data_IF_279189179762
#
_entry.id   IF_279189179762
#
_cell.length_a   1.000
_cell.length_b   1.000
_cell.length_c   1.000
_cell.angle_alpha   90.00
_cell.angle_beta   90.00
_cell.angle_gamma   90.00
#
_symmetry.space_group_name_H-M   'P 1'
#
loop_
_entity.id
_entity.type
_entity.pdbx_description
1 polymer ?
#
# COMPACT_ATOMS: atom_id res chain seq x y z
N UNK A 1 2.42 -31.93 0.78
CA UNK A 1 1.47 -31.84 -0.23
C UNK A 1 0.64 -30.55 -0.78
N UNK A 2 0.47 -29.70 0.31
CA UNK A 2 0.09 -28.47 -0.01
C UNK A 2 0.90 -27.29 -0.83
N UNK A 3 2.21 -27.59 -0.36
CA UNK A 3 3.11 -26.72 -1.45
C UNK A 3 3.36 -26.99 -2.73
N UNK A 4 3.28 -28.32 -3.36
CA UNK A 4 3.58 -28.63 -4.69
C UNK A 4 1.93 -28.40 -5.59
N UNK A 5 0.94 -28.41 -4.35
CA UNK A 5 -0.58 -27.76 -5.17
C UNK A 5 -0.04 -26.03 -5.24
N UNK A 6 0.23 -25.39 -4.24
CA UNK A 6 0.36 -24.30 -4.65
C UNK A 6 1.32 -24.12 -5.78
N UNK A 7 2.84 -24.50 -5.93
CA UNK A 7 3.70 -24.38 -7.10
C UNK A 7 3.03 -25.00 -8.65
N UNK A 8 2.17 -25.89 -8.71
CA UNK A 8 1.11 -26.32 -9.49
C UNK A 8 0.02 -24.63 -10.20
N UNK A 9 -0.77 -24.19 -8.97
CA UNK A 9 -1.20 -23.58 -9.46
C UNK A 9 -0.59 -22.12 -9.47
N UNK A 10 0.46 -21.68 -9.35
CA UNK A 10 1.59 -20.80 -9.67
C UNK A 10 1.90 -21.08 -10.96
N UNK A 11 2.79 -22.15 -11.03
CA UNK A 11 2.70 -21.96 -12.58
C UNK A 11 1.66 -22.18 -13.82
N UNK A 12 0.41 -22.27 -13.15
CA UNK A 12 -0.64 -22.09 -14.48
C UNK A 12 -0.79 -20.53 -14.07
N UNK A 13 -0.77 -19.52 -13.33
CA UNK A 13 -1.21 -18.59 -13.30
C UNK A 13 0.07 -17.70 -13.31
N UNK A 14 1.75 -17.60 -13.78
CA UNK A 14 2.54 -17.06 -14.09
C UNK A 14 2.51 -15.63 -14.70
N UNK A 15 1.41 -15.66 -15.76
CA UNK A 15 1.22 -14.61 -16.97
C UNK A 15 0.30 -13.80 -15.74
N UNK A 16 -0.59 -14.09 -15.30
CA UNK A 16 -1.61 -13.22 -14.26
C UNK A 16 -0.71 -12.13 -13.53
N UNK A 17 -0.36 -11.16 -14.03
CA UNK A 17 0.43 -10.32 -13.40
C UNK A 17 -0.59 -8.67 -14.51
N UNK A 18 0.45 -7.83 -13.80
CA UNK A 18 0.52 -6.47 -14.51
C UNK A 18 -0.76 -5.72 -14.33
N UNK A 19 -1.51 -5.63 -13.23
CA UNK A 19 -2.61 -4.90 -13.38
C UNK A 19 -2.65 -3.19 -12.78
N UNK A 20 -1.23 -3.08 -13.96
CA UNK A 20 -1.35 -1.77 -13.90
C UNK A 20 -2.10 -0.36 -13.85
N UNK A 21 -2.88 -0.75 -15.38
CA UNK A 21 -4.09 -0.20 -15.80
C UNK A 21 -4.81 0.14 -15.11
N UNK A 22 -5.24 -0.58 -13.53
CA UNK A 22 -6.24 -0.86 -12.46
C UNK A 22 -5.33 -0.16 -11.29
N UNK A 23 -4.19 0.08 -11.11
CA UNK A 23 -3.23 1.02 -10.10
C UNK A 23 -4.17 1.84 -9.59
N UNK A 24 -4.20 2.41 -8.02
CA UNK A 24 -4.40 2.85 -7.58
C UNK A 24 -4.29 4.67 -7.98
N UNK A 25 -3.48 4.95 -8.60
CA UNK A 25 -2.76 6.52 -9.58
C UNK A 25 -3.87 6.46 -10.81
N UNK A 26 -3.95 5.39 -11.09
CA UNK A 26 -5.11 5.49 -12.64
C UNK A 26 -6.45 5.67 -12.49
N UNK A 27 -6.68 6.05 -10.98
CA UNK A 27 -8.21 6.38 -11.00
C UNK A 27 -8.53 7.86 -11.67
N UNK A 28 -10.08 8.36 -12.13
CA UNK A 28 -10.24 9.21 -12.49
C UNK A 28 -9.13 10.91 -11.40
N UNK A 29 -9.26 10.66 -10.17
CA UNK A 29 -8.64 11.49 -9.20
C UNK A 29 -7.34 12.26 -9.45
N UNK A 30 -6.66 11.52 -10.10
CA UNK A 30 -5.23 11.84 -11.07
C UNK A 30 -5.08 12.15 -11.79
N UNK A 31 -6.24 12.77 -12.74
CA UNK A 31 -6.92 13.03 -14.20
C UNK A 31 -5.60 14.52 -14.52
N UNK A 32 -5.42 15.32 -13.26
CA UNK A 32 -4.78 16.33 -13.22
C UNK A 32 -3.08 16.45 -12.76
N UNK A 33 -2.88 15.38 -12.14
CA UNK A 33 -1.78 14.58 -11.66
C UNK A 33 -1.31 13.41 -12.24
N UNK A 34 -1.08 13.01 -13.01
CA UNK A 34 -1.04 11.97 -14.07
C UNK A 34 0.63 11.19 -13.96
N UNK A 35 1.76 12.18 -13.48
CA UNK A 35 2.50 11.67 -12.67
C UNK A 35 3.22 11.75 -11.75
N UNK A 36 3.96 10.96 -10.88
CA UNK A 36 4.31 11.15 -9.79
C UNK A 36 5.07 12.36 -9.69
N UNK A 37 4.96 13.10 -8.38
CA UNK A 37 5.94 14.46 -8.43
C UNK A 37 6.48 14.26 -6.85
N UNK A 38 6.44 13.45 -6.01
CA UNK A 38 6.72 13.34 -4.65
C UNK A 38 7.79 12.41 -4.83
N UNK A 39 9.13 12.71 -4.48
CA UNK A 39 9.87 10.99 -3.82
C UNK A 39 9.56 10.44 -2.76
N UNK A 40 9.40 9.27 -3.06
CA UNK A 40 9.23 8.44 -1.58
C UNK A 40 10.45 7.17 -1.75
N UNK A 41 10.89 7.31 -0.24
CA UNK A 41 11.98 6.20 -0.06
C UNK A 41 11.64 5.62 0.68
N UNK A 42 12.39 4.40 0.57
CA UNK A 42 12.51 3.37 2.24
C UNK A 42 13.78 3.26 2.46
N UNK A 43 14.04 3.69 4.12
CA UNK A 43 15.70 3.83 4.60
C UNK A 43 15.82 2.52 4.86
N UNK A 44 14.92 1.64 5.19
CA UNK A 44 15.15 0.31 5.75
C UNK A 44 15.12 -0.99 4.77
N UNK A 45 14.66 -0.78 3.31
CA UNK A 45 14.61 -1.31 2.08
C UNK A 45 15.51 -0.85 0.91
N UNK A 46 15.83 0.38 1.25
CA UNK A 46 16.63 0.62 -0.15
C UNK A 46 16.09 1.70 -1.11
N UNK A 47 16.96 1.25 -2.54
CA UNK A 47 15.81 1.90 -3.14
C UNK A 47 15.05 1.70 -3.87
N UNK A 48 13.98 1.97 -5.05
CA UNK A 48 12.23 2.04 -5.56
C UNK A 48 13.07 0.38 -5.99
N UNK A 49 12.73 -0.33 -6.35
CA UNK A 49 12.61 -1.95 -7.15
C UNK A 49 13.29 -2.81 -6.16
N UNK A 50 13.82 -2.47 -5.21
CA UNK A 50 14.76 -3.47 -3.69
C UNK A 50 13.91 -4.64 -3.72
N UNK A 51 14.16 -6.01 -3.35
CA UNK A 51 13.97 -7.04 -2.89
C UNK A 51 13.14 -6.44 -0.97
N UNK A 52 12.41 -7.03 -0.30
CA UNK A 52 11.42 -7.22 0.64
C UNK A 52 12.16 -8.45 1.26
N UNK A 53 12.75 -8.20 2.67
CA UNK A 53 13.30 -8.95 3.10
C UNK A 53 12.65 -10.14 3.85
N UNK A 54 13.09 -10.79 4.64
CA UNK A 54 11.59 -11.72 4.85
C UNK A 54 11.28 -11.34 6.05
N UNK A 55 11.65 -10.28 6.90
CA UNK A 55 10.83 -9.75 8.26
C UNK A 55 9.55 -8.83 7.72
N UNK A 56 9.69 -8.57 6.04
CA UNK A 56 8.34 -7.85 5.50
C UNK A 56 7.69 -8.91 4.96
N UNK A 57 7.58 -10.53 5.33
CA UNK A 57 7.11 -11.39 4.37
C UNK A 57 6.41 -12.37 5.73
N UNK A 58 5.24 -12.99 5.06
CA UNK A 58 4.48 -14.15 6.03
C UNK A 58 5.49 -14.76 7.06
N UNK A 59 6.39 -14.78 6.35
CA UNK A 59 7.41 -16.27 6.85
C UNK A 59 8.38 -15.52 8.17
N UNK A 60 8.08 -13.95 8.13
CA UNK A 60 8.65 -13.40 9.45
C UNK A 60 8.20 -12.63 9.83
N UNK A 61 8.33 -11.31 10.68
CA UNK A 61 7.54 -10.06 11.68
C UNK A 61 6.15 -9.59 10.69
N UNK A 62 6.47 -9.97 9.54
CA UNK A 62 5.38 -9.12 8.79
C UNK A 62 5.14 -7.41 8.82
N UNK A 63 6.15 -6.86 8.99
CA UNK A 63 6.59 -5.16 8.76
C UNK A 63 6.24 -4.68 8.10
N UNK A 64 5.60 -3.74 7.46
CA UNK A 64 5.37 -2.52 6.48
C UNK A 64 6.54 -1.94 6.66
N UNK A 65 7.76 -2.16 4.95
CA UNK A 65 8.67 -1.03 5.07
C UNK A 65 8.27 0.69 5.78
N UNK A 66 9.31 1.09 6.20
CA UNK A 66 9.30 2.32 6.47
C UNK A 66 9.60 2.72 5.41
N UNK A 67 8.64 4.15 5.36
CA UNK A 67 8.39 5.02 4.25
C UNK A 67 8.99 6.37 4.14
N UNK A 68 9.69 7.17 3.69
CA UNK A 68 10.03 8.18 4.04
C UNK A 68 9.46 9.29 2.59
N UNK A 69 8.91 10.48 2.74
CA UNK A 69 8.65 11.09 1.32
C UNK A 69 8.56 12.85 1.44
N UNK A 70 8.78 13.56 0.50
CA UNK A 70 9.25 14.72 0.65
C UNK A 70 7.95 15.38 0.80
N UNK A 71 8.41 17.04 1.63
CA UNK A 71 7.12 17.57 2.14
C UNK A 71 6.17 18.39 0.91
N UNK A 72 5.68 19.10 0.69
CA UNK A 72 4.88 19.33 -0.25
C UNK A 72 4.02 20.63 0.44
N UNK A 73 4.38 21.78 -0.21
CA UNK A 73 3.35 22.86 -0.12
C UNK A 73 2.11 22.91 -0.06
N UNK A 74 1.36 23.16 0.75
CA UNK A 74 -0.21 23.40 0.63
C UNK A 74 -1.35 21.96 0.98
N UNK A 75 -0.04 20.80 0.96
CA UNK A 75 -0.82 19.73 1.79
C UNK A 75 -1.61 19.98 3.17
N UNK A 76 -2.82 19.49 3.25
CA UNK A 76 -3.80 19.15 4.23
C UNK A 76 -3.82 18.27 5.07
N UNK A 77 -3.56 16.86 4.24
CA UNK A 77 -3.49 15.54 4.72
C UNK A 77 -3.06 14.62 3.58
N UNK A 78 -2.29 13.72 3.73
CA UNK A 78 -1.67 12.69 3.68
C UNK A 78 -2.52 11.55 3.52
N UNK A 79 -2.62 10.56 1.90
CA UNK A 79 -2.74 9.16 2.26
C UNK A 79 -1.62 8.16 1.63
N UNK A 80 -1.70 6.87 2.33
CA UNK A 80 -0.67 6.16 1.66
C UNK A 80 -1.74 4.72 1.27
N UNK A 81 -1.35 4.50 -0.22
CA UNK A 81 -2.09 2.74 -0.28
C UNK A 81 -1.14 2.35 -0.81
N UNK A 82 -1.07 0.62 -0.22
CA UNK A 82 -0.82 -0.20 -0.53
C UNK A 82 -1.33 -1.21 -1.37
N UNK A 83 -0.70 -1.55 -2.45
CA UNK A 83 -1.11 -2.69 -3.59
C UNK A 83 -0.26 -3.08 -4.12
N UNK A 84 -0.39 -4.83 -4.41
CA UNK A 84 0.31 -6.03 -5.07
C UNK A 84 -0.54 -5.77 -6.21
N UNK A 85 0.34 -5.63 -7.31
CA UNK A 85 -0.02 -5.37 -8.93
C UNK A 85 0.15 -6.73 -10.06
N UNK A 86 0.76 -7.59 -8.79
CA UNK A 86 0.95 -9.53 -9.65
C UNK A 86 0.26 -10.19 -8.68
N UNK A 87 -0.21 -9.91 -8.43
CA UNK A 87 -1.75 -10.95 -7.64
C UNK A 87 -2.21 -11.80 -8.61
N UNK A 88 -2.46 -13.00 -9.03
CA UNK A 88 -3.59 -13.17 -9.43
C UNK A 88 -4.67 -13.23 -9.60
N UNK A 89 -5.37 -12.07 -9.49
CA UNK A 89 -6.45 -11.18 -9.09
C UNK A 89 -6.82 -10.37 -10.23
N UNK A 90 -8.40 -10.05 -10.87
CA UNK A 90 -8.47 -9.20 -11.82
C UNK A 90 -8.33 -7.68 -12.12
N UNK A 91 -8.19 -7.15 -10.44
CA UNK A 91 -7.82 -5.79 -9.97
C UNK A 91 -6.39 -5.64 -9.09
N UNK A 92 -5.50 -4.70 -8.40
CA UNK A 92 -4.37 -4.93 -7.78
C UNK A 92 -5.18 -5.48 -6.10
N UNK A 93 -4.49 -6.48 -5.49
CA UNK A 93 -4.66 -6.80 -4.02
C UNK A 93 -3.96 -5.36 -3.59
N UNK A 94 -5.10 -4.98 -2.52
CA UNK A 94 -5.10 -4.27 -1.58
C UNK A 94 -4.19 -4.41 -0.29
N UNK A 95 -3.38 -4.15 -0.40
CA UNK A 95 -2.52 -4.37 1.02
C UNK A 95 -2.55 -3.64 2.54
N UNK A 96 -2.89 -2.34 1.84
CA UNK A 96 -3.14 -1.18 3.12
C UNK A 96 -3.48 0.25 2.44
N UNK A 97 -4.64 0.63 3.54
CA UNK A 97 -4.74 2.11 3.07
C UNK A 97 -4.83 2.41 4.18
N UNK A 98 -3.82 3.43 4.62
CA UNK A 98 -4.00 4.45 5.70
C UNK A 98 -4.23 6.13 4.98
N UNK A 99 -5.40 6.69 6.19
CA UNK A 99 -6.02 7.78 5.57
C UNK A 99 -6.25 8.63 6.51
N UNK A 100 -6.05 9.85 6.89
CA UNK A 100 -6.33 10.63 7.87
C UNK A 100 -4.50 11.41 8.63
N UNK A 101 -3.69 11.31 7.62
CA UNK A 101 -1.98 11.48 8.31
C UNK A 101 -2.18 12.73 7.97
N UNK A 102 -1.23 13.09 9.28
CA UNK A 102 -1.29 14.71 9.20
C UNK A 102 -0.63 15.20 8.37
N UNK A 103 -0.72 16.65 8.10
CA UNK A 103 0.22 17.33 7.14
C UNK A 103 1.29 17.32 7.16
N UNK A 104 1.91 17.44 8.37
CA UNK A 104 3.34 17.39 8.79
C UNK A 104 4.01 15.87 9.00
N UNK A 105 3.68 15.04 8.41
CA UNK A 105 4.24 13.63 8.57
C UNK A 105 4.71 13.09 7.35
N UNK A 106 5.91 13.13 7.44
CA UNK A 106 6.68 12.54 6.15
C UNK A 106 7.37 11.34 6.24
N UNK A 107 6.72 10.55 6.87
CA UNK A 107 7.47 9.43 7.59
C UNK A 107 6.14 8.31 8.27
N UNK A 108 6.44 7.32 7.96
CA UNK A 108 5.92 5.99 8.47
C UNK A 108 6.64 4.86 8.54
N UNK A 109 6.12 4.23 9.87
CA UNK A 109 6.95 2.97 10.55
C UNK A 109 6.19 2.24 10.56
N UNK A 110 6.77 0.73 10.89
CA UNK A 110 5.98 -0.21 11.30
C UNK A 110 4.80 -0.29 12.68
N UNK A 111 5.60 1.25 13.80
CA UNK A 111 4.77 1.03 15.24
C UNK A 111 3.94 2.16 14.77
N UNK A 112 4.10 2.95 13.31
CA UNK A 112 2.72 3.58 13.96
C UNK A 112 1.74 3.19 13.13
N UNK A 113 1.12 1.99 12.51
CA UNK A 113 0.28 1.52 12.04
C UNK A 113 -0.04 0.30 12.87
N UNK A 114 0.73 0.35 14.47
CA UNK A 114 0.01 -0.58 15.10
C UNK A 114 -1.76 0.07 15.48
N UNK A 115 -2.46 -0.80 16.13
CA UNK A 115 -3.87 -0.61 16.33
C UNK A 115 -3.63 0.56 17.89
N UNK A 116 -4.17 1.89 17.76
CA UNK A 116 -4.33 2.57 18.96
C UNK A 116 -5.18 1.73 19.89
N UNK A 117 -4.17 1.44 20.95
CA UNK A 117 -4.79 0.41 22.12
C UNK A 117 -6.27 1.62 23.34
N UNK A 118 -6.03 2.76 22.90
CA UNK A 118 -6.82 3.65 23.62
C UNK A 118 -7.88 4.17 22.91
N UNK A 119 -8.22 3.56 21.41
CA UNK A 119 -9.12 4.01 20.63
C UNK A 119 -10.44 3.02 20.17
N UNK A 120 -11.72 3.30 20.46
CA UNK A 120 -12.75 2.39 19.65
C UNK A 120 -13.27 2.54 17.88
N UNK A 121 -12.21 3.95 17.73
CA UNK A 121 -12.22 4.13 16.08
C UNK A 121 -11.01 3.09 15.43
N UNK A 122 -10.99 2.99 14.43
CA UNK A 122 -10.19 2.28 13.08
C UNK A 122 -8.86 2.98 13.58
N UNK A 123 -8.14 3.55 14.12
CA UNK A 123 -6.98 4.35 14.54
C UNK A 123 -6.18 3.61 15.00
N UNK A 124 -4.66 4.39 14.28
CA UNK A 124 -3.29 3.76 14.73
C UNK A 124 -2.84 4.41 15.49
N UNK A 125 -1.56 4.31 16.19
CA UNK A 125 -0.84 4.87 16.99
C UNK A 125 0.34 5.90 16.12
N UNK A 126 0.07 5.73 15.16
CA UNK A 126 0.43 7.25 14.50
C UNK A 126 -0.29 8.48 14.00
N UNK A 127 -1.91 8.30 15.08
CA UNK A 127 -2.42 8.93 14.82
C UNK A 127 -3.57 9.47 13.62
N UNK A 128 -3.46 8.57 13.21
CA UNK A 128 -4.11 8.21 12.00
C UNK A 128 -4.94 7.15 11.93
N UNK A 129 -5.74 6.87 10.54
CA UNK A 129 -7.02 5.27 10.61
C UNK A 129 -6.30 4.52 9.55
N UNK A 130 -6.71 3.78 9.50
CA UNK A 130 -6.94 2.74 8.10
C UNK A 130 -8.26 1.98 7.54
N UNK A 131 -7.86 2.04 5.89
CA UNK A 131 -9.02 1.29 5.46
C UNK A 131 -8.98 -0.29 5.25
N UNK A 132 -10.32 -0.59 4.55
CA UNK A 132 -10.57 -2.00 4.33
C UNK A 132 -9.28 -2.33 3.62
N UNK A 133 -8.13 -3.46 3.91
CA UNK A 133 -7.35 -4.28 3.28
C UNK A 133 -8.27 -5.02 2.63
N UNK A 134 -7.73 -5.77 0.95
CA UNK A 134 -8.57 -7.43 0.91
C UNK A 134 -8.77 -8.37 1.56
N UNK A 135 -8.48 -8.43 2.72
CA UNK A 135 -8.48 -9.27 3.42
C UNK A 135 -8.88 -9.14 4.73
N UNK A 136 -8.72 -7.97 5.61
CA UNK A 136 -9.57 -7.74 6.84
C UNK A 136 -8.25 -7.38 7.37
N UNK A 137 -7.01 -7.92 7.89
CA UNK A 137 -6.03 -6.97 8.60
C UNK A 137 -5.83 -5.59 8.27
N UNK A 138 -5.25 -4.46 9.16
CA UNK A 138 -4.98 -3.48 8.92
C UNK A 138 -3.90 -3.62 7.80
N UNK A 139 -2.89 -4.31 7.64
CA UNK A 139 -1.88 -4.35 6.50
C UNK A 139 -1.65 -5.85 6.59
N UNK A 140 -2.12 -6.27 4.70
CA UNK A 140 -1.87 -7.33 4.59
C UNK A 140 -0.60 -7.74 4.10
N UNK A 141 -0.27 -8.55 4.81
CA UNK A 141 1.90 -9.15 4.82
C UNK A 141 2.03 -9.47 3.58
N UNK A 142 2.26 -8.81 2.94
CA UNK A 142 3.35 -9.84 1.53
C UNK A 142 3.50 -11.70 1.45
N UNK A 143 2.67 -12.07 0.79
CA UNK A 143 2.76 -13.34 0.26
C UNK A 143 2.55 -14.06 -1.06
N UNK A 144 3.13 -13.77 -1.92
CA UNK A 144 3.37 -13.66 -3.15
C UNK A 144 3.18 -15.41 -3.22
N UNK A 145 2.76 -15.82 -4.47
CA UNK A 145 2.19 -16.73 -4.53
C UNK A 145 3.64 -18.13 -4.97
N UNK A 146 4.21 -19.30 -4.53
CA UNK A 146 5.49 -19.93 -4.31
C UNK A 146 5.60 -20.62 -5.99
N UNK A 147 6.58 -20.15 -6.28
CA UNK A 147 7.57 -19.72 -7.96
C UNK A 147 6.86 -19.36 -8.55
N UNK A 148 5.90 -18.15 -8.22
CA UNK A 148 4.81 -17.20 -8.88
C UNK A 148 5.69 -16.20 -9.92
N UNK A 149 6.77 -16.81 -9.57
CA UNK A 149 8.11 -15.18 -9.61
C UNK A 149 7.56 -13.71 -8.82
N UNK A 150 8.18 -12.79 -8.98
CA UNK A 150 8.65 -11.92 -8.44
C UNK A 150 7.40 -10.91 -8.56
N UNK A 151 6.66 -10.31 -7.79
CA UNK A 151 5.40 -9.60 -7.39
C UNK A 151 5.91 -8.16 -7.30
N UNK A 152 5.40 -6.80 -7.58
CA UNK A 152 5.92 -5.70 -7.58
C UNK A 152 4.66 -4.63 -6.33
N UNK A 153 5.05 -4.83 -5.31
CA UNK A 153 4.33 -3.84 -4.41
C UNK A 153 4.34 -2.67 -4.69
N UNK A 154 3.67 -1.82 -5.06
CA UNK A 154 3.32 -0.05 -5.23
C UNK A 154 2.98 0.39 -3.60
N UNK A 155 3.59 1.43 -3.07
CA UNK A 155 3.59 2.21 -2.17
C UNK A 155 3.40 3.50 -2.11
N UNK A 156 1.41 4.09 -2.52
CA UNK A 156 1.29 5.48 -3.07
C UNK A 156 1.46 6.23 -2.11
N UNK A 157 2.15 7.29 -1.97
CA UNK A 157 1.88 8.83 -1.11
C UNK A 157 1.16 9.66 -1.79
N UNK A 158 -0.16 9.63 -1.22
CA UNK A 158 -0.79 11.05 -1.89
C UNK A 158 -1.26 12.05 -0.75
N UNK A 159 -0.66 13.30 -1.23
CA UNK A 159 -0.45 14.92 -0.92
C UNK A 159 -1.82 15.71 -1.53
N UNK A 160 -3.08 15.49 -0.36
CA UNK A 160 -4.11 16.08 -0.52
C UNK A 160 -4.20 17.61 -0.35
N UNK A 161 -4.87 18.19 -0.74
CA UNK A 161 -4.93 19.93 -0.69
C UNK A 161 -6.35 20.14 0.50
N UNK A 162 -6.73 19.20 0.89
CA UNK A 162 -8.08 19.29 1.45
C UNK A 162 -8.00 18.10 2.51
N UNK A 163 -8.32 18.13 3.84
CA UNK A 163 -8.53 16.89 4.64
C UNK A 163 -9.77 16.03 4.11
N UNK A 164 -9.63 14.80 4.31
CA UNK A 164 -11.13 13.71 4.02
C UNK A 164 -11.87 13.80 5.24
N UNK A 165 -13.44 13.93 5.19
CA UNK A 165 -14.00 14.30 6.55
C UNK A 165 -13.95 13.08 7.19
N UNK A 166 -14.03 13.51 8.34
CA UNK A 166 -13.95 12.43 10.16
C UNK A 166 -14.54 11.27 9.79
N UNK A 167 -15.80 11.56 9.85
CA UNK A 167 -16.58 10.54 9.76
C UNK A 167 -16.47 9.11 8.64
N UNK A 168 -15.81 9.38 7.35
CA UNK A 168 -14.86 9.13 6.56
C UNK A 168 -14.25 8.29 6.18
N UNK A 169 -12.78 9.05 7.16
CA UNK A 169 -11.48 8.51 7.48
C UNK A 169 -11.99 7.26 8.54
N UNK A 170 -12.98 7.38 9.28
CA UNK A 170 -13.40 6.72 11.01
C UNK A 170 -14.26 5.46 10.53
N UNK A 171 -14.63 5.42 8.89
CA UNK A 171 -15.24 4.45 8.72
C UNK A 171 -14.87 3.15 8.34
N UNK A 172 -13.69 3.38 7.85
CA UNK A 172 -12.76 2.43 7.09
C UNK A 172 -13.14 1.87 5.53
N UNK A 173 -13.38 3.04 5.34
CA UNK A 173 -14.04 3.15 3.72
C UNK A 173 -12.83 1.91 2.82
N UNK A 174 -13.39 1.42 2.16
CA UNK A 174 -12.68 0.45 0.90
C UNK A 174 -12.07 1.17 0.11
N UNK A 175 -10.76 0.53 -0.81
CA UNK A 175 -9.92 1.11 -2.25
C UNK A 175 -10.92 2.08 -2.85
N UNK A 176 -11.71 1.88 -3.39
CA UNK A 176 -12.97 1.96 -4.23
C UNK A 176 -13.51 3.67 -3.96
N UNK A 177 -13.87 3.71 -2.60
CA UNK A 177 -14.71 4.71 -1.51
C UNK A 177 -13.98 5.70 -1.78
N UNK A 178 -12.63 5.41 -1.46
CA UNK A 178 -11.22 6.38 -1.08
C UNK A 178 -11.25 6.88 -2.38
N UNK A 179 -11.05 6.31 -3.24
CA UNK A 179 -10.90 6.53 -5.00
C UNK A 179 -11.66 8.18 -4.71
N UNK A 180 -13.10 8.05 -4.68
CA UNK A 180 -13.78 8.67 -5.23
C UNK A 180 -13.91 9.89 -4.23
N UNK A 181 -13.40 9.40 -2.85
CA UNK A 181 -13.45 10.93 -1.66
C UNK A 181 -12.26 11.60 -2.21
N UNK A 182 -11.34 11.04 -2.82
CA UNK A 182 -10.37 12.28 -3.31
C UNK A 182 -10.26 12.90 -4.15
N UNK A 183 -11.57 12.34 -5.00
CA UNK A 183 -11.57 13.39 -6.47
C UNK A 183 -11.51 14.77 -6.06
N UNK A 184 -11.00 15.45 -7.21
CA UNK A 184 -10.45 17.14 -7.18
C UNK A 184 -9.65 17.25 -5.57
N UNK A 185 -8.80 16.31 -4.92
CA UNK A 185 -8.44 16.47 -3.76
C UNK A 185 -7.06 16.34 -3.74
N UNK A 186 -6.36 15.78 -5.13
CA UNK A 186 -5.19 15.52 -4.87
C UNK A 186 -4.29 16.77 -5.67
N UNK A 187 -3.17 17.33 -4.75
CA UNK A 187 -2.11 18.04 -4.93
C UNK A 187 -1.00 17.29 -5.82
N UNK A 188 -0.34 16.32 -5.31
CA UNK A 188 0.92 15.65 -5.61
C UNK A 188 0.66 14.16 -5.04
N UNK A 189 1.55 13.08 -6.00
CA UNK A 189 1.79 11.66 -5.62
C UNK A 189 3.12 11.63 -5.86
N UNK A 190 3.62 10.29 -4.64
CA UNK A 190 4.84 10.06 -5.57
C UNK A 190 4.33 7.96 -5.27
N UNK A 191 5.54 7.73 -5.30
CA UNK A 191 5.51 5.84 -5.19
C UNK A 191 6.75 5.23 -5.12
N UNK A 192 7.06 4.29 -3.88
CA UNK A 192 7.85 3.77 -3.66
C UNK A 192 7.80 2.25 -4.31
N UNK A 193 8.12 1.40 -5.06
CA UNK A 193 8.13 0.05 -5.16
C UNK A 193 8.72 -0.66 -4.69
N UNK A 194 8.66 -1.92 -3.57
CA UNK A 194 8.91 -2.94 -3.62
C UNK A 194 8.62 -4.11 -4.53
N UNK A 195 10.12 -5.10 -4.71
CA UNK A 195 9.69 -6.56 -4.91
C UNK A 195 9.78 -7.60 -3.97
N UNK A 196 8.96 -8.74 -4.30
CA UNK A 196 8.92 -9.93 -3.10
C UNK A 196 8.55 -11.18 -3.92
N UNK A 197 9.12 -12.26 -3.87
CA UNK A 197 9.03 -13.16 -4.53
C UNK A 197 9.49 -14.90 -3.28
N UNK A 198 8.53 -15.43 -3.40
CA UNK A 198 8.51 -16.80 -2.55
C UNK A 198 9.07 -17.88 -3.62
N UNK A 199 10.26 -18.56 -3.74
CA UNK A 199 11.10 -19.31 -4.25
C UNK A 199 10.96 -20.76 -3.55
N UNK A 200 10.34 -22.34 -3.94
CA UNK A 200 10.75 -23.48 -3.39
C UNK A 200 11.69 -23.45 -3.30
N UNK A 201 11.92 -24.14 -2.43
CA UNK A 201 13.85 -24.27 -2.47
C UNK A 201 14.89 -25.06 -3.30
N UNK A 202 15.73 -24.42 -3.72
CA UNK A 202 16.94 -24.70 -4.73
C UNK A 202 18.02 -25.39 -3.61
#
# INVERSE_FOLDING_TARGET
MAAYIESTISWLLLNAKGRDAAAFPTVPAFADHPEPTVAVRSPDCGEAGSSLGREYMVDGEGRIPELEWDAVPGVQQWLLVAEDLDAPLPTPFCHGIFLGIPKDTTAITHSDIQPDKGSKEYRLAGGFHYGQSQLGPIYMIPRPLLDHGPHRYHFNVIALKEPLDQDFVASRPSRAKVAQAIEGKVLAWGRWTAVCERKWRS
#
